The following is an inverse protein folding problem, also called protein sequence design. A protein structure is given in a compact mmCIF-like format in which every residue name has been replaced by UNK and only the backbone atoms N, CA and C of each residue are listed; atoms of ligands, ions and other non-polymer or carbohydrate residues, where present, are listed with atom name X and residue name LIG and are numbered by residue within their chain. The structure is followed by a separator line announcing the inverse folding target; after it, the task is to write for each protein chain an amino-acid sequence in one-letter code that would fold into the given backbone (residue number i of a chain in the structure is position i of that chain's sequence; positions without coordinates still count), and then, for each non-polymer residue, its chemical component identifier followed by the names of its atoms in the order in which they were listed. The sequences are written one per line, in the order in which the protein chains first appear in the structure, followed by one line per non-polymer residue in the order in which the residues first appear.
data_IF_680751162390
#
_entry.id   IF_680751162390
#
_cell.length_a   1.000
_cell.length_b   1.000
_cell.length_c   1.000
_cell.angle_alpha   90.00
_cell.angle_beta   90.00
_cell.angle_gamma   90.00
#
_symmetry.space_group_name_H-M   'P 1'
#
loop_
_entity.id
_entity.type
_entity.pdbx_description
1 polymer ?
#
# COMPACT_ATOMS: atom_id res chain seq x y z
N UNK A 1 5.19 30.95 -2.77
CA UNK A 1 5.81 30.09 -2.17
C UNK A 1 6.32 28.57 -2.82
N UNK A 2 7.42 27.96 -2.72
CA UNK A 2 7.80 26.80 -3.47
C UNK A 2 8.39 25.95 -1.97
N UNK A 3 6.96 25.01 -2.41
CA UNK A 3 7.02 23.50 -1.50
C UNK A 3 7.59 22.19 -1.63
N UNK A 4 8.54 22.15 -1.26
CA UNK A 4 9.41 20.44 -1.62
C UNK A 4 8.95 19.57 -0.90
N UNK A 5 8.20 19.39 0.14
CA UNK A 5 8.01 18.59 1.38
C UNK A 5 6.58 17.66 1.32
N UNK A 6 6.55 17.64 -0.31
CA UNK A 6 4.96 16.59 -0.54
C UNK A 6 5.25 15.69 0.12
N UNK A 7 6.63 14.53 0.13
CA UNK A 7 6.74 13.30 0.95
C UNK A 7 5.83 13.46 2.15
N UNK A 8 6.29 14.53 2.99
CA UNK A 8 5.70 14.33 4.39
C UNK A 8 4.80 14.88 4.62
N UNK A 9 3.45 15.66 3.58
CA UNK A 9 2.48 15.51 3.53
C UNK A 9 2.17 16.74 2.32
N UNK A 10 0.88 16.14 1.21
CA UNK A 10 0.78 17.33 0.45
C UNK A 10 -0.32 18.50 1.56
N UNK A 11 0.65 19.54 0.48
CA UNK A 11 0.30 21.00 1.02
C UNK A 11 -0.67 21.95 0.12
N UNK A 12 -0.51 21.51 -1.46
CA UNK A 12 -2.32 22.04 -1.69
C UNK A 12 -2.76 20.71 -2.16
N UNK A 13 -4.43 21.61 -1.61
CA UNK A 13 -5.07 20.02 -1.14
C UNK A 13 -6.41 20.80 -2.19
N UNK A 14 -7.30 20.17 -2.90
CA UNK A 14 -8.44 20.75 -3.52
C UNK A 14 -9.57 21.11 -2.21
N UNK A 15 -10.44 22.70 -3.01
CA UNK A 15 -11.53 23.14 -2.04
C UNK A 15 -12.88 21.41 -1.54
N UNK A 16 -13.14 21.18 -2.61
CA UNK A 16 -13.76 19.94 -2.36
C UNK A 16 -13.66 18.90 -1.53
N UNK A 17 -12.36 18.47 -0.94
CA UNK A 17 -11.72 17.90 0.16
C UNK A 17 -12.29 18.80 1.64
N UNK A 18 -11.65 20.14 1.62
CA UNK A 18 -12.51 20.65 3.24
C UNK A 18 -13.53 20.94 3.25
N UNK A 19 -14.62 20.96 1.47
CA UNK A 19 -15.59 21.49 2.19
C UNK A 19 -16.53 19.76 2.36
N UNK A 20 -15.90 18.67 1.71
CA UNK A 20 -16.61 17.51 2.15
C UNK A 20 -16.13 16.85 3.84
N UNK A 21 -15.34 16.83 4.28
CA UNK A 21 -14.60 16.94 5.44
C UNK A 21 -15.70 17.84 6.72
N UNK A 22 -16.06 19.29 6.47
CA UNK A 22 -16.99 19.92 6.84
C UNK A 22 -18.34 19.60 6.97
N UNK A 23 -18.83 19.08 5.83
CA UNK A 23 -20.05 18.68 5.77
C UNK A 23 -20.52 17.42 6.43
N UNK A 24 -19.03 16.58 6.34
CA UNK A 24 -19.71 15.13 7.15
C UNK A 24 -19.59 15.51 8.86
N UNK A 25 -18.71 16.37 8.79
CA UNK A 25 -18.88 16.83 10.39
C UNK A 25 -19.99 16.98 10.95
N UNK A 26 -20.64 17.94 10.19
CA UNK A 26 -22.17 18.74 10.68
C UNK A 26 -23.75 17.56 10.42
N UNK A 27 -23.49 16.31 9.32
CA UNK A 27 -24.28 15.66 9.03
C UNK A 27 -24.12 14.25 9.04
N UNK A 28 -22.75 13.78 9.49
CA UNK A 28 -22.95 12.01 9.60
C UNK A 28 -23.61 11.39 10.75
N UNK A 29 -23.86 10.73 10.69
CA UNK A 29 -23.73 9.72 12.15
C UNK A 29 -23.04 8.34 11.92
N UNK A 30 -23.02 7.56 12.88
CA UNK A 30 -22.23 5.95 13.64
C UNK A 30 -22.87 5.10 11.58
N UNK A 31 -22.25 4.93 11.16
CA UNK A 31 -22.30 4.22 9.74
C UNK A 31 -22.28 2.70 10.36
N UNK A 32 -22.00 2.10 11.36
CA UNK A 32 -22.17 0.99 12.04
C UNK A 32 -23.41 0.49 12.59
N UNK A 33 -24.34 1.59 13.16
CA UNK A 33 -24.93 1.18 14.21
C UNK A 33 -26.26 2.35 13.95
N UNK A 34 -27.41 2.02 13.44
CA UNK A 34 -28.66 2.77 13.03
C UNK A 34 -29.17 2.85 11.94
N UNK A 35 -31.03 3.19 11.97
CA UNK A 35 -31.28 2.88 10.86
C UNK A 35 -31.61 4.52 10.57
N UNK A 36 -31.90 5.58 10.94
CA UNK A 36 -32.13 6.54 10.81
C UNK A 36 -31.11 7.35 9.45
N UNK A 37 -31.84 8.58 8.77
CA UNK A 37 -31.41 8.79 7.68
C UNK A 37 -29.49 9.17 7.94
N UNK A 38 -28.93 9.97 8.55
CA UNK A 38 -27.64 9.88 8.70
C UNK A 38 -26.73 9.10 9.04
N UNK A 39 -26.77 7.62 9.57
CA UNK A 39 -26.25 6.78 9.78
C UNK A 39 -26.47 5.80 8.56
N UNK A 40 -27.49 5.93 7.97
CA UNK A 40 -27.55 5.68 6.26
C UNK A 40 -26.50 5.96 5.07
N UNK A 41 -26.52 7.07 5.50
CA UNK A 41 -25.88 8.41 4.39
C UNK A 41 -24.08 7.91 4.78
N UNK A 42 -23.71 7.55 6.04
CA UNK A 42 -22.50 7.34 6.18
C UNK A 42 -22.15 6.33 5.83
N UNK A 43 -23.02 5.13 6.17
CA UNK A 43 -22.84 3.81 5.37
C UNK A 43 -22.86 3.92 4.06
N UNK A 44 -23.55 4.84 3.29
CA UNK A 44 -23.34 4.90 1.39
C UNK A 44 -22.05 5.77 1.52
N UNK A 45 -21.96 6.61 2.01
CA UNK A 45 -20.43 7.38 1.31
C UNK A 45 -19.62 6.41 1.93
N UNK A 46 -19.14 6.20 2.60
CA UNK A 46 -18.03 4.64 3.01
C UNK A 46 -18.20 3.67 1.72
N UNK A 47 -19.17 2.97 1.32
CA UNK A 47 -19.61 2.64 0.36
C UNK A 47 -18.92 2.97 -0.90
N UNK A 48 -19.54 4.57 -1.52
CA UNK A 48 -19.04 4.58 -2.56
C UNK A 48 -18.25 4.90 -3.00
N UNK A 49 -17.22 5.59 -1.70
CA UNK A 49 -15.93 5.93 -1.62
C UNK A 49 -14.81 4.30 -1.93
N UNK A 50 -15.38 3.16 -1.29
CA UNK A 50 -14.76 2.26 -1.64
C UNK A 50 -14.67 1.52 -3.09
N UNK A 51 -16.09 1.82 -3.73
CA UNK A 51 -16.18 1.60 -5.27
C UNK A 51 -15.09 2.71 -6.02
N UNK A 52 -14.79 3.66 -6.10
CA UNK A 52 -14.47 4.86 -6.36
C UNK A 52 -12.85 4.28 -6.29
N UNK A 53 -12.19 3.91 -5.44
CA UNK A 53 -11.20 3.39 -4.92
C UNK A 53 -11.02 2.05 -5.64
N UNK A 54 -11.56 1.28 -5.48
CA UNK A 54 -11.82 0.02 -6.26
C UNK A 54 -11.35 0.01 -8.01
N UNK A 55 -12.44 1.41 -8.33
CA UNK A 55 -12.12 1.61 -9.61
C UNK A 55 -10.77 2.20 -9.79
N UNK A 56 -10.17 3.13 -9.59
CA UNK A 56 -9.16 3.71 -9.51
C UNK A 56 -8.13 2.89 -9.81
N UNK A 57 -7.91 1.91 -8.33
CA UNK A 57 -6.79 1.26 -8.49
C UNK A 57 -7.27 -0.22 -9.30
N UNK A 58 -8.40 -0.44 -9.88
CA UNK A 58 -8.95 -1.68 -10.69
C UNK A 58 -8.71 -2.96 -9.79
N UNK A 59 -9.13 -2.99 -8.74
CA UNK A 59 -9.17 -3.77 -7.49
C UNK A 59 -9.87 -5.13 -7.47
N UNK A 60 -10.11 -6.20 -6.98
CA UNK A 60 -10.66 -6.96 -7.29
C UNK A 60 -12.45 -7.14 -6.87
N UNK A 61 -12.74 -5.93 -6.02
CA UNK A 61 -14.11 -5.44 -5.61
C UNK A 61 -13.94 -4.61 -4.15
N UNK A 62 -15.03 -3.72 -4.22
CA UNK A 62 -14.85 -2.51 -3.26
C UNK A 62 -15.58 -3.37 -1.56
N UNK A 63 -15.83 -4.36 -1.24
CA UNK A 63 -15.62 -5.15 -0.40
C UNK A 63 -14.76 -5.35 0.33
N UNK A 64 -13.32 -5.98 -0.55
CA UNK A 64 -11.85 -5.95 -0.26
C UNK A 64 -11.14 -4.47 -0.08
N UNK A 65 -11.69 -3.05 0.27
CA UNK A 65 -11.13 -2.06 0.11
C UNK A 65 -11.55 -1.93 2.13
N UNK A 66 -10.38 -1.85 2.58
CA UNK A 66 -10.27 -1.75 4.12
C UNK A 66 -9.91 -0.22 4.46
N UNK A 67 -10.16 0.36 5.36
CA UNK A 67 -9.71 2.10 6.21
C UNK A 67 -9.22 1.28 7.47
N UNK A 68 -8.15 1.79 7.43
CA UNK A 68 -7.67 2.15 8.42
C UNK A 68 -7.71 3.65 9.03
N UNK A 69 -6.44 4.23 10.11
CA UNK A 69 -6.21 5.84 10.61
C UNK A 69 -4.41 6.29 9.28
N UNK A 70 -4.18 5.56 9.23
CA UNK A 70 -3.06 5.75 8.20
C UNK A 70 -2.36 4.25 7.63
N UNK A 71 -1.67 4.36 6.44
CA UNK A 71 -0.70 3.86 5.37
C UNK A 71 -0.09 2.69 6.78
N UNK A 72 0.71 3.75 7.66
CA UNK A 72 1.34 2.84 8.68
C UNK A 72 0.79 1.32 9.29
N UNK A 73 -0.72 2.01 9.41
CA UNK A 73 -1.54 0.95 10.48
C UNK A 73 -1.91 -0.56 8.96
N UNK A 74 -2.25 0.51 7.95
CA UNK A 74 -2.92 -0.75 7.01
C UNK A 74 -1.71 -1.97 6.41
N UNK A 75 -0.25 -1.28 6.69
CA UNK A 75 0.83 -2.17 6.06
C UNK A 75 1.29 -2.79 7.10
N UNK A 76 0.65 -2.55 8.59
CA UNK A 76 1.13 -3.60 10.03
C UNK A 76 -0.01 -4.33 10.12
N UNK A 77 -1.38 -4.40 9.68
CA UNK A 77 -2.52 -5.52 9.50
C UNK A 77 -1.55 -6.07 8.58
N UNK A 78 -1.72 -5.65 7.40
CA UNK A 78 -1.46 -6.44 6.15
C UNK A 78 -0.52 -7.65 6.54
N UNK A 79 0.75 -7.37 6.73
CA UNK A 79 2.36 -7.78 7.34
C UNK A 79 1.80 -9.11 7.91
N UNK A 80 1.11 -8.45 9.48
CA UNK A 80 1.22 -9.33 10.18
C UNK A 80 -0.02 -10.09 10.32
N UNK A 81 -0.74 -10.10 9.08
CA UNK A 81 -1.84 -10.78 8.78
C UNK A 81 -1.46 -12.23 8.32
N UNK A 82 -0.58 -11.67 6.75
CA UNK A 82 0.02 -12.78 6.20
C UNK A 82 0.92 -13.27 6.54
N UNK A 83 1.84 -13.16 7.71
CA UNK A 83 2.91 -13.70 8.51
C UNK A 83 3.10 -15.11 9.65
N UNK A 84 3.43 -15.80 9.36
CA UNK A 84 3.45 -17.17 10.78
C UNK A 84 4.57 -17.68 10.44
N UNK A 85 5.44 -18.21 11.35
CA UNK A 85 6.44 -19.02 11.63
C UNK A 85 6.73 -19.74 10.16
N UNK A 86 8.00 -19.50 9.67
CA UNK A 86 8.00 -20.51 7.92
C UNK A 86 7.89 -19.68 7.07
N UNK A 87 7.18 -18.26 6.97
CA UNK A 87 7.03 -17.87 6.39
C UNK A 87 8.34 -16.91 5.57
N UNK A 88 8.41 -17.07 4.49
CA UNK A 88 9.50 -16.13 3.71
C UNK A 88 9.40 -14.78 3.08
N UNK A 89 9.79 -13.92 3.78
CA UNK A 89 9.54 -12.42 3.73
C UNK A 89 10.60 -12.14 2.85
N UNK A 90 10.63 -11.10 1.40
CA UNK A 90 11.24 -10.09 1.53
C UNK A 90 10.92 -8.54 1.56
N UNK A 91 11.60 -7.85 1.59
CA UNK A 91 11.43 -6.38 1.15
C UNK A 91 12.51 -5.68 0.47
N UNK A 92 12.66 -4.48 0.55
CA UNK A 92 13.53 -3.53 0.10
C UNK A 92 14.03 -2.77 0.82
N UNK A 93 16.24 -2.31 0.84
CA UNK A 93 16.48 -1.64 1.67
C UNK A 93 15.70 -0.26 1.45
N UNK A 94 14.77 0.61 0.40
CA UNK A 94 14.30 1.50 0.22
C UNK A 94 12.96 1.98 0.77
N UNK A 95 12.39 0.45 1.65
CA UNK A 95 11.01 0.58 1.63
C UNK A 95 11.28 1.59 3.19
N UNK A 96 9.74 2.10 3.38
CA UNK A 96 10.04 3.27 4.78
C UNK A 96 9.49 2.13 6.09
N UNK A 97 9.95 2.66 7.03
CA UNK A 97 10.26 2.53 8.55
C UNK A 97 8.56 1.65 8.72
N UNK A 98 7.80 2.40 8.10
CA UNK A 98 6.20 1.06 8.46
C UNK A 98 5.92 0.57 7.32
N UNK A 99 6.88 -0.35 6.90
CA UNK A 99 7.27 -1.58 6.01
C UNK A 99 8.06 -2.39 6.88
N UNK A 100 9.63 -1.68 6.86
CA UNK A 100 10.56 -2.35 7.37
C UNK A 100 10.17 -2.79 9.15
N UNK A 101 10.32 -1.65 9.71
CA UNK A 101 9.68 -2.64 11.26
C UNK A 101 8.79 -3.90 11.69
N UNK A 102 7.70 -3.79 10.71
CA UNK A 102 6.51 -5.23 10.64
C UNK A 102 7.09 -6.07 10.27
N UNK A 103 8.03 -6.17 9.27
CA UNK A 103 8.73 -7.61 8.50
C UNK A 103 9.92 -7.66 9.44
N UNK A 104 10.87 -6.93 9.82
CA UNK A 104 11.55 -7.02 11.10
C UNK A 104 10.98 -7.74 12.68
N UNK A 105 9.77 -7.33 12.80
CA UNK A 105 9.31 -7.76 13.51
C UNK A 105 8.75 -9.32 13.62
N UNK A 106 8.09 -9.77 12.03
CA UNK A 106 7.73 -10.70 11.45
C UNK A 106 8.89 -12.06 12.03
N UNK A 107 10.17 -11.18 11.46
CA UNK A 107 11.81 -11.97 11.52
C UNK A 107 11.26 -12.78 13.02
N UNK A 108 11.17 -11.69 14.01
CA UNK A 108 11.48 -12.19 15.67
C UNK A 108 10.68 -13.28 15.93
N UNK A 109 9.12 -13.68 15.52
CA UNK A 109 8.31 -14.43 15.32
C UNK A 109 8.90 -15.58 14.54
N UNK A 110 9.55 -15.57 13.59
CA UNK A 110 9.94 -16.74 13.02
C UNK A 110 9.69 -17.10 11.62
N UNK A 111 9.51 -15.89 11.04
CA UNK A 111 9.35 -15.86 9.83
C UNK A 111 11.19 -15.83 9.21
N UNK A 112 11.91 -16.06 8.40
CA UNK A 112 12.65 -15.79 7.11
C UNK A 112 12.58 -14.29 6.63
N UNK A 113 13.45 -13.20 6.88
CA UNK A 113 13.17 -11.92 5.88
C UNK A 113 15.09 -11.98 5.63
N UNK A 114 14.80 -11.56 3.93
CA UNK A 114 15.95 -11.12 3.23
C UNK A 114 15.32 -9.69 2.66
N UNK A 115 16.07 -9.06 2.81
CA UNK A 115 16.55 -7.32 2.57
C UNK A 115 17.21 -7.47 1.11
N UNK A 116 16.75 -6.75 -0.45
CA UNK A 116 17.43 -6.83 -1.47
C UNK A 116 17.09 -5.34 -1.39
N UNK A 117 18.91 -5.21 -1.52
CA UNK A 117 19.95 -3.71 -1.35
C UNK A 117 19.62 -3.25 -2.59
N UNK A 118 19.47 -1.79 -3.27
CA UNK A 118 19.04 -0.98 -4.01
C UNK A 118 20.94 -0.62 -5.01
N UNK A 119 20.82 0.26 -5.46
CA UNK A 119 22.45 0.39 -6.08
C UNK A 119 22.39 1.82 -5.74
N UNK A 120 23.85 2.17 -5.70
CA UNK A 120 24.22 3.71 -5.50
C UNK A 120 23.33 5.02 -5.60
N UNK A 121 22.67 4.55 -6.54
CA UNK A 121 21.52 5.59 -6.87
C UNK A 121 20.23 5.43 -6.74
N UNK A 122 19.87 4.45 -5.77
CA UNK A 122 18.46 3.89 -5.26
C UNK A 122 17.71 3.08 -5.53
N UNK A 123 18.08 2.12 -6.86
CA UNK A 123 17.25 1.68 -8.31
C UNK A 123 17.10 0.08 -7.77
N UNK A 124 16.14 -0.53 -7.98
CA UNK A 124 16.09 -2.11 -7.84
C UNK A 124 17.10 -2.87 -9.20
N UNK A 125 17.75 -4.04 -8.72
CA UNK A 125 17.81 -4.42 -9.58
C UNK A 125 16.90 -6.08 -9.69
N UNK A 126 16.29 -6.12 -11.40
CA UNK A 126 15.22 -7.43 -11.69
C UNK A 126 15.92 -8.35 -11.42
N UNK A 127 17.52 -8.42 -11.98
CA UNK A 127 18.26 -9.67 -12.17
C UNK A 127 17.73 -10.18 -9.95
N UNK A 128 18.64 -9.42 -9.47
CA UNK A 128 18.70 -9.81 -8.29
C UNK A 128 17.25 -9.99 -7.59
N UNK A 129 16.69 -9.64 -7.49
CA UNK A 129 14.94 -9.83 -7.30
C UNK A 129 14.49 -11.05 -7.91
N UNK A 130 14.19 -11.45 -9.23
CA UNK A 130 14.66 -12.54 -10.25
C UNK A 130 15.16 -13.85 -8.98
N UNK A 131 16.49 -13.66 -8.89
CA UNK A 131 17.79 -14.32 -8.13
C UNK A 131 16.92 -15.17 -6.55
N UNK A 132 16.66 -14.01 -6.08
CA UNK A 132 15.61 -13.71 -4.24
C UNK A 132 14.68 -14.76 -5.00
N UNK A 133 13.61 -14.65 -5.64
CA UNK A 133 12.52 -15.28 -6.13
C UNK A 133 13.01 -17.17 -6.19
N UNK A 134 14.01 -17.35 -6.78
CA UNK A 134 14.36 -18.64 -7.61
C UNK A 134 14.65 -19.44 -6.14
N UNK A 135 15.28 -18.95 -5.06
CA UNK A 135 15.41 -19.25 -3.79
C UNK A 135 14.54 -19.16 -2.89
N UNK A 136 12.91 -18.78 -3.48
CA UNK A 136 11.74 -19.01 -2.60
C UNK A 136 11.62 -17.56 -1.76
N UNK A 137 10.97 -17.30 -1.98
CA UNK A 137 10.00 -15.79 -1.40
C UNK A 137 8.71 -16.34 -1.66
N UNK A 138 7.98 -15.90 -0.37
CA UNK A 138 6.28 -16.19 -0.18
C UNK A 138 5.82 -14.75 -0.13
N UNK A 139 5.99 -13.98 0.23
CA UNK A 139 5.80 -12.40 0.51
C UNK A 139 7.02 -11.58 0.07
N UNK A 140 7.16 -10.62 -1.12
CA UNK A 140 7.15 -9.32 -1.13
C UNK A 140 6.95 -8.25 -1.02
N UNK A 141 7.57 -7.30 -0.41
CA UNK A 141 6.30 -5.98 0.07
C UNK A 141 7.86 -4.40 -0.47
N UNK A 142 7.11 -3.67 -0.86
CA UNK A 142 8.10 -3.17 -2.05
C UNK A 142 6.99 -1.91 -1.58
N UNK A 143 8.08 -0.45 -1.72
CA UNK A 143 7.35 0.60 -2.51
C UNK A 143 7.54 1.07 -3.27
N UNK A 144 6.25 1.75 -3.96
CA UNK A 144 6.58 1.85 -5.69
C UNK A 144 7.68 3.27 -5.45
N UNK A 145 7.40 4.22 -4.52
CA UNK A 145 8.15 5.24 -4.98
C UNK A 145 9.10 5.75 -3.56
N UNK A 146 10.16 5.83 -3.30
CA UNK A 146 10.73 6.45 -2.01
C UNK A 146 10.41 7.71 -1.75
N UNK A 147 10.31 7.70 -0.68
CA UNK A 147 9.86 9.43 0.09
C UNK A 147 11.16 10.01 0.86
N UNK A 148 12.49 9.59 0.14
CA UNK A 148 13.50 10.00 0.17
C UNK A 148 14.19 10.45 -0.96
N UNK A 149 14.31 9.47 -1.93
CA UNK A 149 15.27 9.55 -2.81
C UNK A 149 14.45 9.79 -4.28
N UNK A 150 12.91 9.64 -4.36
CA UNK A 150 11.93 9.74 -5.27
C UNK A 150 12.05 9.21 -6.17
N UNK A 151 13.14 7.97 -6.01
CA UNK A 151 12.50 6.87 -7.09
C UNK A 151 11.60 5.83 -7.70
N UNK A 152 11.53 5.74 -8.49
CA UNK A 152 10.05 4.48 -8.87
C UNK A 152 10.81 3.47 -8.85
N UNK A 153 10.32 2.96 -8.43
CA UNK A 153 10.41 0.91 -8.84
C UNK A 153 9.80 0.72 -9.84
N UNK A 154 9.85 -0.20 -11.01
CA UNK A 154 9.42 -0.22 -12.14
C UNK A 154 8.09 -1.64 -11.70
N UNK A 155 6.99 -1.27 -11.73
CA UNK A 155 5.84 -2.32 -10.82
C UNK A 155 5.62 -3.30 -11.83
N UNK A 156 5.51 -2.87 -12.90
CA UNK A 156 4.99 -3.78 -14.40
C UNK A 156 5.83 -4.81 -14.19
N UNK A 157 6.89 -4.62 -14.36
CA UNK A 157 8.12 -5.89 -13.99
C UNK A 157 8.43 -6.41 -12.56
N UNK A 158 8.28 -5.93 -11.71
CA UNK A 158 8.45 -6.68 -10.04
C UNK A 158 6.92 -7.29 -10.53
N UNK A 159 5.48 -7.21 -10.53
CA UNK A 159 4.66 -7.54 -10.67
C UNK A 159 4.56 -9.14 -11.12
N UNK A 160 4.88 -9.03 -12.64
CA UNK A 160 5.00 -10.41 -13.23
C UNK A 160 6.17 -11.44 -12.68
N UNK A 161 7.40 -10.45 -11.72
CA UNK A 161 8.40 -11.72 -11.19
C UNK A 161 7.08 -12.25 -10.14
N UNK A 162 6.68 -11.44 -8.96
CA UNK A 162 5.75 -11.70 -8.81
C UNK A 162 4.59 -13.02 -8.94
N UNK A 163 4.24 -12.78 -9.96
CA UNK A 163 3.35 -13.75 -10.84
C UNK A 163 4.00 -15.09 -11.29
N UNK A 164 5.13 -15.03 -11.78
CA UNK A 164 5.91 -16.08 -12.06
C UNK A 164 6.55 -17.00 -11.51
N UNK A 165 6.95 -16.54 -10.24
CA UNK A 165 7.20 -17.34 -9.40
C UNK A 165 6.25 -17.58 -8.12
N UNK A 166 5.15 -17.19 -8.24
CA UNK A 166 3.72 -17.57 -7.00
C UNK A 166 4.23 -16.21 -5.75
N UNK A 167 5.14 -15.34 -6.05
CA UNK A 167 5.08 -14.29 -4.76
C UNK A 167 3.86 -13.62 -4.29
N UNK A 168 3.58 -13.61 -3.25
CA UNK A 168 2.32 -12.55 -2.76
C UNK A 168 3.33 -11.10 -2.96
N UNK A 169 2.62 -10.65 -4.02
CA UNK A 169 2.85 -8.88 -4.19
C UNK A 169 2.44 -8.02 -3.06
N UNK A 170 2.99 -7.50 -2.01
CA UNK A 170 2.15 -6.30 -1.28
C UNK A 170 2.60 -4.74 -1.66
N UNK A 171 2.39 -4.09 -2.06
CA UNK A 171 2.91 -2.61 -2.72
C UNK A 171 2.15 -1.53 -1.83
N UNK A 172 3.67 -0.46 -0.88
CA UNK A 172 3.19 0.22 -0.56
C UNK A 172 3.16 1.64 -1.76
N UNK A 173 1.95 2.20 -1.75
CA UNK A 173 1.55 3.38 -2.55
C UNK A 173 1.66 4.56 -2.05
N UNK A 174 2.07 4.60 -0.75
CA UNK A 174 1.84 5.84 -0.16
C UNK A 174 2.48 7.54 -0.82
N UNK A 175 3.04 7.52 -1.30
CA UNK A 175 3.75 8.68 -2.09
C UNK A 175 3.26 8.35 -4.09
N UNK A 176 2.63 7.49 -4.48
CA UNK A 176 2.43 7.55 -5.50
C UNK A 176 0.87 7.34 -6.00
N UNK A 177 0.34 6.84 -4.91
CA UNK A 177 -1.46 6.26 -5.61
C UNK A 177 -2.03 7.91 -5.56
N UNK A 178 -2.49 7.85 -6.52
CA UNK A 178 -3.66 9.31 -7.13
C UNK A 178 -2.67 10.19 -7.91
N UNK A 179 -1.51 9.92 -7.89
CA UNK A 179 0.16 10.64 -8.65
C UNK A 179 0.19 9.89 -10.18
N UNK A 180 0.44 8.47 -10.01
CA UNK A 180 0.94 7.53 -10.69
C UNK A 180 -0.16 6.66 -11.18
N UNK A 181 -0.20 6.41 -12.21
CA UNK A 181 -1.67 4.84 -12.67
C UNK A 181 -0.46 3.99 -11.67
N UNK A 182 -1.51 3.13 -11.27
CA UNK A 182 -1.16 1.89 -10.47
C UNK A 182 -2.18 0.97 -10.84
N UNK A 183 -2.74 0.19 -11.37
CA UNK A 183 -3.44 -0.97 -11.93
C UNK A 183 -2.80 -2.08 -11.43
N UNK A 184 -4.08 -2.52 -9.88
CA UNK A 184 -4.08 -3.79 -9.18
C UNK A 184 -3.13 -5.09 -10.26
N UNK A 185 -4.73 -5.07 -11.43
CA UNK A 185 -4.85 -6.44 -12.38
C UNK A 185 -3.98 -6.51 -13.05
N UNK A 186 -3.10 -5.13 -13.55
CA UNK A 186 -2.05 -5.23 -14.99
C UNK A 186 -0.90 -5.25 -14.35
N UNK A 187 -0.52 -4.87 -13.02
CA UNK A 187 0.57 -4.66 -12.59
C UNK A 187 1.04 -5.85 -11.46
N UNK A 188 -0.16 -6.97 -11.24
CA UNK A 188 0.04 -8.15 -10.14
C UNK A 188 -0.17 -7.62 -8.97
N UNK A 189 -0.83 -6.78 -8.28
CA UNK A 189 -0.63 -6.57 -7.14
C UNK A 189 -1.69 -7.18 -6.60
N UNK A 190 -1.25 -7.99 -5.27
CA UNK A 190 -2.05 -8.45 -4.55
C UNK A 190 -2.97 -7.71 -3.58
N UNK A 191 -2.12 -7.00 -2.92
CA UNK A 191 -2.10 -5.99 -1.89
C UNK A 191 -1.66 -4.44 -2.26
N UNK A 192 -2.47 -3.43 -1.91
CA UNK A 192 -2.39 -1.90 -2.34
C UNK A 192 -2.69 -1.40 -0.72
#
# INVERSE_FOLDING_TARGET
MIYLDSAATSYYRPREVAQAVYDAILTMGNAGRGSHTSSLNSARMIYETRCLLNELFHGPGPEQVVFTSNATEALNIAIQGLTAPGVRMAATAMDHNSVLRPVYLAKERGCSLQILDVDEKGRLSLEKLEELFQNGVDIFACTHASNVTGNLNPLTEIGKLCKKYGVLFLLDASQTAGVFPIDMERDFIDIL
#
